data_IF_517098681771
#
_entry.id   IF_517098681771
#
_cell.length_a   1.000
_cell.length_b   1.000
_cell.length_c   1.000
_cell.angle_alpha   90.00
_cell.angle_beta   90.00
_cell.angle_gamma   90.00
#
_symmetry.space_group_name_H-M   'P 1'
#
loop_
_entity.id
_entity.type
_entity.pdbx_description
1 polymer ?
#
# COMPACT_ATOMS: atom_id res chain seq x y z
N UNK A 1 -8.61 30.20 -13.66
CA UNK A 1 -8.87 28.96 -12.91
C UNK A 1 -7.80 28.15 -13.61
N UNK A 2 -6.34 28.10 -12.97
CA UNK A 2 -5.79 26.85 -13.14
C UNK A 2 -5.83 25.23 -13.32
N UNK A 3 -5.85 24.52 -14.20
CA UNK A 3 -6.32 23.18 -14.03
C UNK A 3 -5.30 22.10 -13.25
N UNK A 4 -6.00 21.29 -12.51
CA UNK A 4 -4.94 20.76 -11.48
C UNK A 4 -3.57 19.91 -12.63
N UNK A 5 -2.36 19.48 -12.50
CA UNK A 5 -1.43 18.88 -13.09
C UNK A 5 -1.54 17.58 -13.35
N UNK A 6 -1.13 17.15 -14.10
CA UNK A 6 -1.25 15.62 -14.25
C UNK A 6 -0.40 14.89 -13.64
N UNK A 7 -0.70 14.33 -12.52
CA UNK A 7 0.70 13.75 -11.12
C UNK A 7 0.65 12.03 -11.43
N UNK A 8 0.75 11.53 -12.86
CA UNK A 8 1.05 10.06 -13.23
C UNK A 8 2.06 10.03 -13.71
N UNK A 9 3.05 11.21 -14.30
CA UNK A 9 4.21 11.29 -14.80
C UNK A 9 4.93 12.03 -13.90
N UNK A 10 6.29 11.43 -13.77
CA UNK A 10 7.47 12.27 -13.11
C UNK A 10 7.64 13.52 -13.91
N UNK A 11 7.50 14.84 -12.96
CA UNK A 11 7.49 16.06 -13.93
C UNK A 11 8.09 16.87 -12.85
N UNK A 12 9.46 16.87 -12.75
CA UNK A 12 10.50 18.10 -11.74
C UNK A 12 10.56 19.60 -11.72
N UNK A 13 9.56 19.92 -12.86
CA UNK A 13 9.35 21.42 -13.02
C UNK A 13 8.43 21.93 -12.03
N UNK A 14 7.47 21.09 -11.37
CA UNK A 14 6.24 21.28 -10.38
C UNK A 14 6.01 20.51 -9.17
N UNK A 15 7.48 19.46 -9.24
CA UNK A 15 7.16 18.74 -7.93
C UNK A 15 6.92 17.80 -7.58
N UNK A 16 6.24 17.33 -9.04
CA UNK A 16 5.55 16.11 -9.38
C UNK A 16 6.32 14.72 -9.40
N UNK A 17 6.37 13.46 -8.47
CA UNK A 17 6.86 12.78 -8.55
C UNK A 17 6.57 11.30 -9.75
N UNK A 18 5.55 11.47 -9.58
CA UNK A 18 4.93 10.48 -10.28
C UNK A 18 4.26 9.08 -9.42
N UNK A 19 3.18 8.58 -10.70
CA UNK A 19 2.79 7.18 -9.30
C UNK A 19 3.67 5.46 -9.26
N UNK A 20 4.47 5.95 -10.38
CA UNK A 20 5.42 4.47 -10.55
C UNK A 20 5.84 4.22 -8.85
N UNK A 21 6.05 2.93 -8.78
CA UNK A 21 6.21 2.57 -7.55
C UNK A 21 5.54 2.45 -6.28
N UNK A 22 4.49 3.58 -6.21
CA UNK A 22 3.04 3.51 -5.91
C UNK A 22 2.75 2.03 -4.82
N UNK A 23 2.60 1.72 -3.67
CA UNK A 23 1.70 0.79 -2.96
C UNK A 23 0.19 1.09 -3.49
N UNK A 24 -0.76 0.25 -3.92
CA UNK A 24 -2.03 0.63 -4.30
C UNK A 24 -2.55 -0.36 -3.65
N UNK A 25 -4.00 -0.87 -3.68
CA UNK A 25 -4.97 -1.97 -3.00
C UNK A 25 -5.39 -2.51 -4.20
N UNK A 26 -4.81 -3.74 -4.30
CA UNK A 26 -5.82 -4.64 -5.45
C UNK A 26 -6.90 -4.49 -5.33
N UNK A 27 -7.72 -5.06 -4.08
CA UNK A 27 -9.04 -5.51 -4.05
C UNK A 27 -9.74 -4.39 -4.31
N UNK A 28 -9.86 -2.72 -4.07
CA UNK A 28 -10.61 -1.93 -3.93
C UNK A 28 -11.00 -1.16 -5.41
N UNK A 29 -12.10 -1.46 -6.59
CA UNK A 29 -11.79 -1.00 -7.39
C UNK A 29 -12.46 0.69 -7.60
N UNK A 30 -12.19 0.89 -6.71
CA UNK A 30 -12.79 3.02 -6.38
C UNK A 30 -11.80 3.91 -6.13
N UNK A 31 -11.80 4.81 -6.55
CA UNK A 31 -10.93 5.63 -6.48
C UNK A 31 -9.24 5.77 -6.21
N UNK A 32 -9.60 4.78 -5.46
CA UNK A 32 -8.16 4.86 -4.30
C UNK A 32 -7.25 2.87 -5.15
N UNK A 33 -8.15 2.52 -6.42
CA UNK A 33 -7.91 1.55 -6.29
C UNK A 33 -6.37 1.61 -7.21
N UNK A 34 -5.44 0.40 -7.63
CA UNK A 34 -4.46 0.52 -8.26
C UNK A 34 -4.77 0.56 -9.92
N UNK A 35 -5.93 0.55 -10.49
CA UNK A 35 -6.47 1.08 -11.79
C UNK A 35 -6.85 2.51 -11.96
N UNK A 36 -6.73 3.24 -11.16
CA UNK A 36 -6.42 4.64 -11.41
C UNK A 36 -5.57 5.25 -10.39
N UNK A 37 -5.13 4.93 -9.22
CA UNK A 37 -3.41 5.34 -9.25
C UNK A 37 -2.60 5.28 -9.86
N UNK A 38 -2.51 3.96 -10.75
CA UNK A 38 -1.46 3.36 -11.52
C UNK A 38 -1.77 4.16 -13.08
N UNK A 39 -2.98 5.09 -12.94
CA UNK A 39 -3.58 5.57 -14.46
C UNK A 39 -3.19 4.68 -15.49
N UNK A 40 -3.82 3.20 -15.30
CA UNK A 40 -4.06 2.10 -16.08
C UNK A 40 -2.85 1.61 -16.70
N UNK A 41 -1.44 2.06 -16.18
CA UNK A 41 -0.16 1.46 -16.10
C UNK A 41 -0.16 0.26 -15.91
N UNK A 42 -1.01 -0.63 -15.29
CA UNK A 42 -1.00 -1.83 -14.29
C UNK A 42 -0.24 -1.33 -12.90
N UNK A 43 -0.10 -2.54 -12.48
CA UNK A 43 0.09 -3.14 -11.34
C UNK A 43 0.79 -4.39 -11.06
N UNK A 44 1.96 -4.72 -10.15
CA UNK A 44 2.93 -5.53 -10.19
C UNK A 44 2.51 -6.07 -8.44
N UNK A 45 2.06 -7.72 -8.70
CA UNK A 45 1.57 -7.96 -7.13
C UNK A 45 2.82 -9.00 -7.06
N UNK A 46 3.21 -8.84 -5.36
CA UNK A 46 3.93 -9.47 -4.92
C UNK A 46 3.50 -10.00 -3.20
N UNK A 47 3.51 -11.39 -2.81
CA UNK A 47 3.21 -11.60 -1.94
C UNK A 47 4.66 -12.31 -1.33
N UNK A 48 3.87 -11.96 0.08
CA UNK A 48 5.15 -12.42 1.13
C UNK A 48 4.51 -12.46 2.50
N UNK A 49 4.73 -13.40 3.62
CA UNK A 49 4.47 -13.78 4.65
C UNK A 49 5.19 -12.49 5.83
N UNK A 50 4.13 -12.04 5.99
CA UNK A 50 4.51 -11.07 7.19
C UNK A 50 4.30 -11.47 8.96
N UNK A 51 5.26 -11.34 9.44
CA UNK A 51 4.67 -12.24 11.09
C UNK A 51 3.98 -10.60 11.71
N UNK A 52 2.83 -11.23 12.52
CA UNK A 52 2.18 -10.35 12.99
C UNK A 52 1.78 -10.64 14.10
N UNK A 53 1.87 -10.08 15.53
CA UNK A 53 1.88 -9.98 16.76
C UNK A 53 0.51 -10.68 17.12
N UNK A 54 -0.12 -11.33 17.21
CA UNK A 54 -1.30 -11.92 17.71
C UNK A 54 -1.76 -12.45 19.00
N UNK A 55 -3.35 -12.47 19.35
CA UNK A 55 -3.76 -13.16 20.54
C UNK A 55 -2.81 -13.28 22.06
N UNK A 56 -3.08 -11.41 22.09
CA UNK A 56 -2.19 -10.82 22.79
C UNK A 56 -2.81 -11.16 24.46
N UNK A 57 -1.93 -11.37 25.28
CA UNK A 57 -2.57 -11.89 26.64
C UNK A 57 -2.14 -10.50 27.50
N UNK A 58 -2.99 -10.08 28.25
CA UNK A 58 -2.45 -8.98 29.35
C UNK A 58 -2.45 -9.79 30.46
N UNK A 59 -0.86 -10.23 31.43
CA UNK A 59 -1.39 -10.53 32.94
C UNK A 59 -1.31 -9.20 33.71
N UNK A 60 -1.96 -9.20 34.40
CA UNK A 60 -2.33 -8.31 35.35
C UNK A 60 -1.19 -8.58 36.89
N UNK A 61 0.22 -7.66 36.13
CA UNK A 61 1.18 -7.63 36.55
C UNK A 61 2.29 -7.00 35.51
N UNK A 62 1.55 -5.93 34.71
CA UNK A 62 2.44 -5.21 33.89
C UNK A 62 2.79 -6.12 32.72
N UNK A 63 2.72 -7.08 32.83
CA UNK A 63 2.92 -7.48 31.50
C UNK A 63 1.98 -8.15 29.99
N UNK A 64 2.37 -8.11 29.20
CA UNK A 64 1.71 -8.66 27.55
C UNK A 64 2.56 -9.28 26.85
N UNK A 65 2.22 -10.69 26.92
CA UNK A 65 3.08 -11.43 25.73
C UNK A 65 1.78 -11.70 23.99
N UNK A 66 2.49 -11.93 23.61
CA UNK A 66 1.55 -11.86 21.98
C UNK A 66 2.38 -13.34 21.43
N UNK A 67 1.44 -13.89 20.50
CA UNK A 67 2.02 -15.11 19.77
C UNK A 67 2.46 -14.52 18.37
N UNK A 68 3.55 -15.07 17.56
CA UNK A 68 3.65 -14.72 16.64
C UNK A 68 3.05 -15.48 15.39
N UNK A 69 2.23 -14.69 14.47
CA UNK A 69 1.20 -14.90 13.77
C UNK A 69 1.53 -14.65 12.21
N UNK A 70 1.97 -15.61 11.77
CA UNK A 70 2.21 -15.45 10.48
C UNK A 70 0.74 -15.67 9.17
N UNK A 71 0.91 -14.17 8.83
CA UNK A 71 -0.28 -13.95 7.67
C UNK A 71 0.33 -13.92 6.29
N UNK A 72 -0.14 -14.57 4.99
CA UNK A 72 0.34 -14.27 3.72
C UNK A 72 -0.67 -12.96 3.30
N UNK A 73 0.17 -12.17 2.75
CA UNK A 73 0.07 -10.70 2.50
C UNK A 73 0.44 -10.23 1.04
N UNK A 74 -0.53 -10.05 0.14
CA UNK A 74 -0.28 -9.60 -1.36
C UNK A 74 0.04 -7.97 -1.09
N UNK A 75 0.82 -7.53 -1.75
CA UNK A 75 1.32 -6.37 -1.72
C UNK A 75 1.12 -5.74 -3.34
N UNK A 76 0.38 -4.96 -3.59
CA UNK A 76 0.01 -4.01 -4.62
C UNK A 76 1.00 -3.05 -5.46
N UNK A 77 2.23 -3.01 -6.68
CA UNK A 77 2.38 -1.93 -6.10
C UNK A 77 2.81 -1.31 -8.30
N UNK A 78 2.44 0.19 -8.36
CA UNK A 78 2.12 0.49 -9.39
C UNK A 78 3.34 0.29 -10.32
N UNK A 79 3.54 -0.08 -11.69
CA UNK A 79 4.33 -0.41 -12.64
C UNK A 79 5.49 0.88 -13.07
#
# INVERSE_FOLDING_TARGET
>A
LEKSPEFCQKDNRIGVFGTQGRQCNGTNSNYSGCGKLCCNRGYRVTEYIKIDQCKCKFFWCCTVTCQECPRLVSKYTCN
#
